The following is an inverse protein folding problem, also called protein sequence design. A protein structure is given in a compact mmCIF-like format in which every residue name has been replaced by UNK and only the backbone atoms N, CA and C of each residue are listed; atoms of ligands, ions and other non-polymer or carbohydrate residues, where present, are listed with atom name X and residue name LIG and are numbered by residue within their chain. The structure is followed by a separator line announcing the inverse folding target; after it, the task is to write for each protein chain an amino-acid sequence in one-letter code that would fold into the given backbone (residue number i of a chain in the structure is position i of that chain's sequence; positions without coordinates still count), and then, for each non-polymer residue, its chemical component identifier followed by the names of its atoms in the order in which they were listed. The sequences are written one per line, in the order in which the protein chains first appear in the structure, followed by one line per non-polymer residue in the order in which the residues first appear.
data_IF_807397300038
#
_entry.id   IF_807397300038
#
_cell.length_a   1.000
_cell.length_b   1.000
_cell.length_c   1.000
_cell.angle_alpha   90.00
_cell.angle_beta   90.00
_cell.angle_gamma   90.00
#
_symmetry.space_group_name_H-M   'P 1'
#
loop_
_entity.id
_entity.type
_entity.pdbx_description
1 polymer ?
#
# COMPACT_ATOMS: atom_id res chain seq x y z
N UNK A 1 -1.61 -18.85 96.02
CA UNK A 1 -2.30 -19.13 94.85
C UNK A 1 -2.67 -18.29 94.20
N UNK A 2 -1.64 -17.68 93.22
CA UNK A 2 -1.80 -18.93 91.77
C UNK A 2 -3.14 -18.68 91.01
N UNK A 3 -3.45 -18.32 90.03
CA UNK A 3 -2.86 -17.83 88.57
C UNK A 3 -2.97 -16.83 87.95
N UNK A 4 -1.69 -16.55 87.08
CA UNK A 4 -1.80 -15.93 86.41
C UNK A 4 -2.49 -15.92 84.79
N UNK A 5 -3.31 -15.38 84.21
CA UNK A 5 -3.41 -16.04 82.95
C UNK A 5 -2.96 -14.26 81.96
N UNK A 6 -1.99 -14.76 81.17
CA UNK A 6 -1.23 -13.82 80.16
C UNK A 6 -1.78 -13.84 79.29
N UNK A 7 -2.18 -13.27 78.33
CA UNK A 7 -2.41 -13.06 76.60
C UNK A 7 -1.71 -11.70 76.34
N UNK A 8 -0.64 -11.95 75.45
CA UNK A 8 0.22 -12.05 74.87
C UNK A 8 -0.40 -10.89 73.93
N UNK A 9 0.44 -10.12 73.21
CA UNK A 9 0.88 -8.90 72.44
C UNK A 9 0.90 -10.26 71.11
N UNK A 10 0.01 -9.61 69.81
CA UNK A 10 0.02 -9.91 69.03
C UNK A 10 0.69 -8.95 68.15
N UNK A 11 1.96 -8.37 68.01
CA UNK A 11 2.13 -7.45 67.10
C UNK A 11 2.46 -8.55 65.95
N UNK A 12 1.32 -7.66 64.65
CA UNK A 12 1.65 -8.66 63.15
C UNK A 12 2.19 -7.33 62.75
N UNK A 13 3.33 -7.92 62.74
CA UNK A 13 4.84 -7.24 61.81
C UNK A 13 3.99 -7.86 60.46
N UNK A 14 3.66 -6.52 59.15
CA UNK A 14 3.78 -7.29 58.17
C UNK A 14 5.37 -6.95 57.69
N UNK A 15 5.72 -7.74 57.65
CA UNK A 15 6.99 -8.11 56.85
C UNK A 15 6.90 -7.65 55.15
N UNK A 16 7.20 -6.55 55.28
CA UNK A 16 7.92 -6.56 54.01
C UNK A 16 8.11 -7.56 53.24
N UNK A 17 7.89 -8.13 52.38
CA UNK A 17 8.44 -9.02 51.57
C UNK A 17 8.89 -8.11 50.71
N UNK A 18 10.23 -7.83 50.47
CA UNK A 18 10.56 -7.03 49.49
C UNK A 18 10.73 -8.28 48.44
N UNK A 19 9.71 -8.16 47.50
CA UNK A 19 10.00 -8.80 46.10
C UNK A 19 11.54 -7.77 45.70
N UNK A 20 12.11 -8.70 45.30
CA UNK A 20 13.61 -8.28 44.87
C UNK A 20 12.97 -7.28 43.55
N UNK A 21 13.17 -6.06 43.64
CA UNK A 21 13.22 -5.42 42.41
C UNK A 21 14.29 -6.00 41.47
N UNK A 22 13.36 -6.98 40.61
CA UNK A 22 14.57 -7.54 39.44
C UNK A 22 14.50 -6.48 38.63
N UNK A 23 15.28 -5.90 38.42
CA UNK A 23 15.52 -4.96 37.22
C UNK A 23 14.93 -5.84 35.76
N UNK A 24 13.50 -5.54 36.14
CA UNK A 24 13.54 -4.95 34.67
C UNK A 24 13.68 -4.24 33.94
N UNK A 25 14.96 -4.14 33.11
CA UNK A 25 15.87 -3.07 32.40
C UNK A 25 13.83 -2.58 31.40
N UNK A 26 13.63 -1.82 32.00
CA UNK A 26 12.42 -1.08 30.91
C UNK A 26 13.63 -1.30 29.35
N UNK A 27 13.25 -2.35 28.61
CA UNK A 27 13.68 -2.19 27.32
C UNK A 27 12.47 -0.95 26.92
N UNK A 28 13.18 0.38 26.92
CA UNK A 28 12.57 1.29 26.58
C UNK A 28 12.83 0.92 24.64
N UNK A 29 11.47 1.12 24.42
CA UNK A 29 11.13 0.96 22.94
C UNK A 29 12.65 1.66 22.24
N UNK A 30 13.68 1.36 21.12
CA UNK A 30 14.42 1.99 20.79
C UNK A 30 13.87 2.81 19.66
N UNK A 31 13.67 4.50 20.51
CA UNK A 31 12.48 4.72 19.65
C UNK A 31 13.09 5.17 18.45
N UNK A 32 14.93 4.74 18.01
CA UNK A 32 15.16 5.23 16.75
C UNK A 32 14.87 4.36 15.83
N UNK A 33 14.51 2.73 16.05
CA UNK A 33 13.72 2.00 15.16
C UNK A 33 12.70 2.28 14.35
N UNK A 34 11.39 2.44 15.90
CA UNK A 34 10.60 2.83 15.46
C UNK A 34 10.03 4.35 14.65
N UNK A 35 11.08 4.97 14.45
CA UNK A 35 10.80 6.11 14.04
C UNK A 35 11.48 6.03 12.47
N UNK A 36 12.36 5.54 12.54
CA UNK A 36 13.22 5.11 11.06
C UNK A 36 12.10 4.20 10.32
N UNK A 37 11.60 2.66 11.00
CA UNK A 37 10.51 2.16 10.17
C UNK A 37 9.50 3.19 9.71
N UNK A 38 8.74 4.46 10.86
CA UNK A 38 7.43 5.11 10.38
C UNK A 38 8.16 6.06 9.13
N UNK A 39 9.36 7.04 9.13
CA UNK A 39 10.05 7.59 7.98
C UNK A 39 10.20 6.72 6.88
N UNK A 40 10.52 5.75 6.57
CA UNK A 40 10.19 4.63 5.85
C UNK A 40 9.19 4.28 4.94
N UNK A 41 8.56 3.79 6.06
CA UNK A 41 7.03 3.40 5.39
C UNK A 41 6.34 4.58 4.89
N UNK A 42 6.73 6.13 5.35
CA UNK A 42 5.86 6.97 4.73
C UNK A 42 6.53 7.47 3.21
N UNK A 43 7.74 7.00 2.96
CA UNK A 43 8.88 6.95 2.18
C UNK A 43 8.35 6.28 0.78
N UNK A 44 7.99 5.03 1.34
CA UNK A 44 6.91 3.80 0.58
C UNK A 44 6.17 4.44 0.27
N UNK A 45 5.20 4.44 1.34
CA UNK A 45 3.59 4.99 0.65
C UNK A 45 3.78 6.09 0.09
N UNK A 46 4.32 7.07 -0.11
CA UNK A 46 4.19 7.83 -1.25
C UNK A 46 4.89 7.15 -2.35
N UNK A 47 5.44 6.60 -2.54
CA UNK A 47 5.99 5.84 -3.97
C UNK A 47 5.03 5.01 -4.38
N UNK A 48 4.27 4.21 -3.67
CA UNK A 48 3.23 3.43 -4.00
C UNK A 48 1.86 4.12 -4.37
N UNK A 49 1.51 5.97 -3.94
CA UNK A 49 0.87 6.44 -4.64
C UNK A 49 0.58 6.78 -6.14
N UNK A 50 2.32 7.49 -6.06
CA UNK A 50 2.74 8.06 -7.51
C UNK A 50 2.47 6.98 -8.39
N UNK A 51 2.77 5.65 -7.88
CA UNK A 51 2.81 4.30 -9.05
C UNK A 51 1.48 3.76 -9.56
N UNK A 52 0.18 4.15 -7.97
CA UNK A 52 -1.03 3.89 -8.49
C UNK A 52 -1.71 5.27 -9.07
N UNK A 53 -1.75 6.38 -9.53
CA UNK A 53 -2.17 7.37 -10.22
C UNK A 53 -1.66 6.83 -11.64
N UNK A 54 -0.80 6.30 -11.75
CA UNK A 54 -0.57 5.78 -13.23
C UNK A 54 -1.80 4.93 -13.84
N UNK A 55 -1.76 3.90 -12.61
CA UNK A 55 -3.23 2.56 -13.15
C UNK A 55 -3.88 2.76 -12.95
N UNK A 56 -4.76 3.70 -12.38
CA UNK A 56 -6.18 4.00 -12.40
C UNK A 56 -7.00 4.46 -13.32
N UNK A 57 -6.12 5.55 -14.07
CA UNK A 57 -7.15 6.38 -15.31
C UNK A 57 -7.29 6.15 -16.42
N UNK A 58 -6.64 5.70 -16.88
CA UNK A 58 -5.86 5.27 -18.78
C UNK A 58 -6.48 3.77 -18.53
N UNK A 59 -5.43 3.04 -18.12
CA UNK A 59 -5.46 1.45 -19.03
C UNK A 59 -6.87 0.95 -17.86
N UNK A 60 -7.17 1.04 -16.63
CA UNK A 60 -8.38 0.61 -16.29
C UNK A 60 -9.73 0.67 -17.08
N UNK A 61 -9.76 2.00 -17.78
CA UNK A 61 -10.92 2.10 -18.60
C UNK A 61 -10.64 1.57 -19.97
N UNK A 62 -9.52 1.47 -20.98
CA UNK A 62 -9.04 0.85 -22.02
C UNK A 62 -9.68 -0.71 -21.48
N UNK A 63 -8.93 -1.42 -20.57
CA UNK A 63 -9.40 -2.54 -20.26
C UNK A 63 -10.70 -2.64 -20.33
N UNK A 64 -11.41 -1.76 -19.37
CA UNK A 64 -13.05 -1.94 -19.49
C UNK A 64 -13.65 -1.74 -20.76
N UNK A 65 -13.29 -1.06 -21.58
CA UNK A 65 -14.01 -0.60 -22.50
C UNK A 65 -13.70 -1.70 -24.06
N UNK A 66 -12.34 -2.52 -23.71
CA UNK A 66 -12.12 -3.39 -24.88
C UNK A 66 -12.69 -4.69 -24.21
N UNK A 67 -12.70 -5.26 -23.07
CA UNK A 67 -13.27 -6.24 -22.49
C UNK A 67 -14.81 -5.86 -22.70
N UNK A 68 -15.22 -4.87 -22.64
CA UNK A 68 -16.85 -4.85 -22.55
C UNK A 68 -17.45 -3.94 -24.06
N UNK A 69 -16.19 -4.39 -25.18
CA UNK A 69 -16.66 -4.46 -26.42
C UNK A 69 -16.66 -6.40 -26.85
N UNK A 70 -15.80 -6.95 -25.99
CA UNK A 70 -15.70 -8.02 -26.46
C UNK A 70 -17.04 -8.92 -25.55
N UNK A 71 -17.51 -8.22 -24.48
CA UNK A 71 -19.07 -9.27 -23.98
C UNK A 71 -20.33 -8.61 -24.47
N UNK A 72 -20.49 -7.33 -24.86
CA UNK A 72 -21.51 -7.07 -25.79
C UNK A 72 -21.37 -6.82 -27.19
N UNK A 73 -21.86 -7.55 -27.91
CA UNK A 73 -21.83 -7.50 -29.73
C UNK A 73 -22.32 -6.04 -30.14
N UNK A 74 -21.10 -5.51 -30.74
CA UNK A 74 -21.12 -4.64 -31.49
C UNK A 74 -22.16 -3.17 -31.20
N UNK A 75 -22.61 -2.85 -29.83
CA UNK A 75 -23.02 -1.65 -29.56
C UNK A 75 -23.10 -0.96 -28.08
N UNK A 76 -21.56 -0.98 -27.98
CA UNK A 76 -21.93 0.10 -26.95
C UNK A 76 -21.04 1.41 -27.27
N UNK A 77 -22.13 2.46 -27.99
CA UNK A 77 -21.78 3.75 -28.25
C UNK A 77 -21.94 4.24 -27.02
N UNK A 78 -21.08 4.53 -26.30
CA UNK A 78 -20.15 5.11 -25.15
C UNK A 78 -19.47 6.70 -25.81
N UNK A 79 -20.37 7.58 -25.55
CA UNK A 79 -20.16 9.04 -26.35
C UNK A 79 -19.08 9.33 -25.19
N UNK A 80 -17.95 8.83 -24.62
CA UNK A 80 -16.59 9.38 -24.15
C UNK A 80 -15.56 9.01 -25.01
N UNK A 81 -15.45 8.73 -26.33
CA UNK A 81 -14.55 8.54 -27.31
C UNK A 81 -14.08 9.88 -27.36
N UNK A 82 -14.37 10.64 -26.82
CA UNK A 82 -13.70 11.94 -26.96
C UNK A 82 -12.55 12.57 -26.28
N UNK A 83 -12.33 12.02 -24.75
CA UNK A 83 -11.82 12.26 -23.61
C UNK A 83 -10.17 11.82 -23.60
N UNK A 84 -9.94 10.51 -24.17
CA UNK A 84 -8.41 9.92 -24.26
C UNK A 84 -8.27 10.03 -25.81
N UNK A 85 -8.98 9.54 -26.66
CA UNK A 85 -8.81 9.78 -28.35
C UNK A 85 -7.50 10.91 -28.73
N UNK A 86 -7.65 12.11 -27.27
CA UNK A 86 -6.52 13.40 -27.63
C UNK A 86 -5.70 12.84 -26.30
N UNK A 87 -5.10 11.55 -25.82
CA UNK A 87 -4.00 11.54 -25.01
C UNK A 87 -2.17 11.40 -25.85
N UNK A 88 -1.98 12.87 -25.94
CA UNK A 88 -0.83 12.15 -26.66
C UNK A 88 -0.14 12.17 -25.58
N UNK A 89 0.72 10.91 -25.24
CA UNK A 89 1.87 10.42 -24.61
C UNK A 89 3.00 10.91 -25.79
N UNK A 90 4.27 10.93 -25.28
CA UNK A 90 5.40 10.98 -25.59
C UNK A 90 5.99 9.61 -25.95
N UNK A 91 5.84 8.82 -25.19
CA UNK A 91 5.94 7.42 -25.55
C UNK A 91 5.64 6.96 -26.57
N UNK A 92 6.20 5.56 -27.30
CA UNK A 92 5.67 5.11 -28.55
C UNK A 92 4.96 4.08 -27.54
N UNK A 93 3.89 3.85 -28.27
CA UNK A 93 2.69 3.19 -28.09
C UNK A 93 2.73 2.05 -28.49
N UNK A 94 2.59 0.94 -28.43
CA UNK A 94 2.27 -0.70 -29.25
C UNK A 94 1.33 -1.37 -28.60
N UNK A 95 0.61 -1.91 -29.38
CA UNK A 95 -0.83 -2.55 -29.20
C UNK A 95 -0.86 -4.01 -29.80
N UNK A 96 -0.80 -4.76 -29.27
CA UNK A 96 -0.59 -6.62 -29.64
C UNK A 96 -1.86 -7.46 -29.05
N UNK A 97 -2.24 -7.59 -29.78
CA UNK A 97 -3.72 -8.93 -29.54
C UNK A 97 -3.29 -9.95 -29.80
N UNK A 98 -2.47 -11.09 -28.72
CA UNK A 98 -2.01 -12.33 -28.87
C UNK A 98 -2.94 -13.63 -29.02
N UNK A 99 -2.00 -14.33 -29.60
CA UNK A 99 -3.23 -15.39 -30.18
C UNK A 99 -3.94 -16.55 -29.12
N UNK A 100 -3.35 -16.47 -27.66
CA UNK A 100 -4.36 -16.92 -26.49
C UNK A 100 -5.29 -15.82 -26.49
N UNK A 101 -5.94 -14.44 -26.70
CA UNK A 101 -6.64 -13.69 -26.30
C UNK A 101 -6.32 -13.01 -25.62
N UNK A 102 -5.49 -12.60 -25.29
CA UNK A 102 -4.33 -11.43 -24.46
C UNK A 102 -4.47 -10.07 -24.86
N UNK A 103 -4.31 -9.36 -24.44
CA UNK A 103 -3.77 -7.72 -25.08
C UNK A 103 -2.17 -7.57 -24.10
N UNK A 104 -1.57 -7.40 -25.20
CA UNK A 104 -0.24 -6.44 -24.45
C UNK A 104 -0.26 -5.51 -25.03
N UNK A 105 -0.04 -4.07 -23.99
CA UNK A 105 0.11 -2.73 -24.17
C UNK A 105 1.61 -2.42 -24.01
N UNK A 106 2.45 -1.78 -25.09
CA UNK A 106 3.85 -1.54 -24.42
C UNK A 106 3.95 0.15 -24.82
N UNK A 107 4.74 0.64 -23.21
CA UNK A 107 4.40 2.22 -23.35
C UNK A 107 5.84 2.43 -23.15
N UNK A 108 6.81 2.96 -24.78
CA UNK A 108 8.32 3.42 -24.25
C UNK A 108 8.38 4.83 -24.61
N UNK A 109 9.18 5.18 -23.39
CA UNK A 109 9.37 6.60 -23.24
C UNK A 109 10.98 6.59 -24.33
N UNK A 110 11.84 5.52 -24.37
CA UNK A 110 13.22 5.49 -24.84
C UNK A 110 14.00 6.09 -23.58
N UNK A 111 15.34 5.93 -23.96
CA UNK A 111 16.42 6.02 -23.27
C UNK A 111 16.74 7.38 -22.33
N UNK A 112 16.42 8.19 -23.87
CA UNK A 112 16.48 9.98 -23.34
C UNK A 112 15.21 10.39 -22.28
N UNK A 113 14.18 9.61 -22.70
CA UNK A 113 12.91 9.74 -22.34
C UNK A 113 12.36 11.41 -22.90
N UNK A 114 11.19 11.40 -22.40
CA UNK A 114 10.27 12.97 -22.71
C UNK A 114 9.66 13.48 -21.26
N UNK A 115 9.75 14.56 -21.38
CA UNK A 115 8.28 15.73 -20.48
C UNK A 115 6.66 15.08 -20.33
N UNK A 116 6.41 14.57 -19.94
CA UNK A 116 4.76 14.45 -19.63
C UNK A 116 4.83 14.90 -18.62
N UNK A 117 2.98 15.83 -18.49
CA UNK A 117 2.84 16.36 -17.18
C UNK A 117 3.30 16.86 -16.46
N UNK A 118 5.11 17.24 -16.87
CA UNK A 118 5.77 18.10 -16.16
C UNK A 118 6.69 16.89 -15.05
N UNK A 119 6.51 16.00 -15.88
CA UNK A 119 7.97 14.85 -15.25
C UNK A 119 8.49 14.17 -16.48
N UNK A 120 10.01 14.32 -15.81
CA UNK A 120 10.73 13.61 -17.25
C UNK A 120 9.99 11.92 -16.87
N UNK A 121 9.96 11.25 -17.93
CA UNK A 121 9.57 10.22 -18.26
C UNK A 121 10.65 9.29 -19.22
N UNK A 122 10.91 8.13 -18.71
CA UNK A 122 11.90 7.33 -19.41
C UNK A 122 11.50 5.87 -19.27
N UNK A 123 12.26 5.14 -20.35
CA UNK A 123 12.09 3.61 -20.22
C UNK A 123 10.34 3.32 -20.24
N UNK A 124 10.51 2.01 -19.96
CA UNK A 124 9.60 1.30 -20.80
C UNK A 124 8.30 0.77 -19.68
N UNK A 125 7.05 0.36 -19.76
CA UNK A 125 6.21 -0.11 -19.43
C UNK A 125 5.70 -1.32 -20.14
N UNK A 126 5.28 -2.66 -19.64
CA UNK A 126 4.80 -3.32 -20.53
C UNK A 126 3.80 -3.91 -19.96
N UNK A 127 2.60 -3.53 -20.25
CA UNK A 127 1.51 -4.13 -19.33
C UNK A 127 0.40 -5.73 -20.36
N UNK A 128 0.08 -6.82 -20.04
CA UNK A 128 -0.59 -7.64 -20.68
C UNK A 128 -1.55 -7.75 -19.81
N UNK A 129 -2.74 -8.05 -20.36
CA UNK A 129 -3.87 -8.52 -19.56
C UNK A 129 -4.84 -9.31 -20.46
N UNK A 130 -5.67 -10.23 -19.60
CA UNK A 130 -6.60 -11.12 -20.34
C UNK A 130 -7.58 -11.03 -19.64
N UNK A 131 -8.86 -11.30 -20.39
CA UNK A 131 -10.17 -10.87 -19.33
C UNK A 131 -11.13 -12.27 -20.24
N UNK A 132 -11.73 -13.26 -19.10
CA UNK A 132 -12.69 -14.27 -19.51
C UNK A 132 -13.61 -14.07 -19.04
N UNK A 133 -14.89 -14.77 -18.91
CA UNK A 133 -16.12 -14.37 -18.63
C UNK A 133 -16.32 -13.87 -17.26
N UNK A 134 -15.54 -14.44 -16.20
CA UNK A 134 -15.56 -14.64 -14.74
C UNK A 134 -13.83 -14.18 -13.97
N UNK A 135 -12.65 -14.27 -15.11
CA UNK A 135 -11.88 -14.30 -14.58
C UNK A 135 -11.31 -13.10 -15.41
N UNK A 136 -9.91 -12.96 -14.41
CA UNK A 136 -8.83 -11.71 -15.09
C UNK A 136 -7.36 -12.03 -14.78
N UNK A 137 -6.22 -11.95 -15.16
CA UNK A 137 -5.05 -11.68 -15.49
C UNK A 137 -4.67 -10.15 -15.92
N UNK A 138 -3.51 -10.05 -15.11
CA UNK A 138 -2.90 -8.83 -15.30
C UNK A 138 -1.23 -9.05 -14.94
N UNK A 139 -0.57 -8.53 -15.63
CA UNK A 139 1.05 -8.14 -15.73
C UNK A 139 1.47 -6.97 -16.18
N UNK A 140 2.39 -7.01 -15.31
CA UNK A 140 3.28 -5.05 -15.60
C UNK A 140 4.52 -5.36 -15.01
N UNK A 141 5.27 -5.05 -16.41
CA UNK A 141 6.49 -5.40 -16.37
C UNK A 141 7.84 -3.91 -16.37
N UNK A 142 8.07 -3.73 -15.92
CA UNK A 142 9.04 -2.50 -15.75
C UNK A 142 10.82 -1.98 -15.92
N UNK A 143 11.01 -1.61 -17.54
CA UNK A 143 12.30 -1.33 -17.48
C UNK A 143 12.99 -0.57 -17.74
N UNK A 144 13.80 -0.09 -16.96
CA UNK A 144 14.11 1.13 -16.57
C UNK A 144 13.06 2.36 -16.26
N UNK A 145 12.06 2.11 -16.02
CA UNK A 145 11.08 3.51 -16.08
C UNK A 145 11.49 4.11 -14.95
N UNK A 146 11.47 5.43 -15.66
CA UNK A 146 12.08 6.58 -14.33
C UNK A 146 10.79 7.52 -14.47
N UNK A 147 10.29 7.41 -13.26
CA UNK A 147 8.93 8.65 -12.77
C UNK A 147 9.64 9.24 -11.68
N UNK A 148 9.39 10.64 -11.22
CA UNK A 148 9.56 11.08 -9.64
C UNK A 148 10.98 10.62 -8.97
N UNK A 149 12.20 10.75 -9.83
CA UNK A 149 13.57 10.79 -9.16
C UNK A 149 13.82 8.97 -8.70
N UNK A 150 13.12 8.29 -9.44
CA UNK A 150 13.07 7.07 -9.26
C UNK A 150 13.37 6.05 -10.14
N UNK A 151 14.13 5.15 -10.17
CA UNK A 151 14.08 3.91 -11.52
C UNK A 151 13.59 3.07 -11.17
N UNK A 152 12.58 2.07 -11.84
CA UNK A 152 11.42 1.01 -11.72
C UNK A 152 11.96 -0.27 -12.36
N UNK A 153 12.10 -0.97 -11.93
CA UNK A 153 12.42 -2.00 -12.66
C UNK A 153 11.72 -3.60 -12.02
N UNK A 154 11.39 -4.38 -12.57
CA UNK A 154 10.57 -5.34 -12.03
C UNK A 154 9.36 -5.68 -12.88
N UNK A 155 8.56 -6.81 -12.05
CA UNK A 155 7.49 -7.14 -12.56
C UNK A 155 6.02 -7.35 -11.35
N UNK A 156 4.77 -7.19 -11.60
CA UNK A 156 3.71 -7.64 -10.99
C UNK A 156 2.99 -8.08 -11.65
N UNK A 157 2.53 -9.30 -10.96
CA UNK A 157 1.44 -9.90 -11.51
C UNK A 157 -0.02 -10.38 -10.67
N UNK A 158 -1.04 -9.89 -11.63
CA UNK A 158 -2.26 -10.34 -10.13
C UNK A 158 -3.72 -11.11 -11.11
N UNK A 159 -3.92 -11.99 -10.31
CA UNK A 159 -5.05 -12.58 -11.03
C UNK A 159 -6.36 -12.46 -10.15
N UNK A 160 -7.67 -12.88 -10.76
CA UNK A 160 -8.56 -12.64 -9.81
C UNK A 160 -9.89 -13.08 -10.77
N UNK A 161 -10.79 -13.06 -9.87
CA UNK A 161 -12.39 -13.67 -10.87
C UNK A 161 -13.30 -12.85 -9.59
N UNK A 162 -14.83 -12.63 -10.40
CA UNK A 162 -15.90 -12.15 -10.18
C UNK A 162 -16.92 -12.70 -10.42
N UNK A 163 -18.18 -12.36 -9.61
CA UNK A 163 -19.54 -13.62 -9.74
C UNK A 163 -20.20 -12.72 -10.74
N UNK A 164 -19.88 -13.38 -11.91
CA UNK A 164 -21.07 -13.31 -13.30
C UNK A 164 -22.34 -12.66 -12.88
N UNK A 165 -22.72 -12.91 -11.68
CA UNK A 165 -24.25 -12.61 -11.55
C UNK A 165 -24.13 -10.84 -10.57
N UNK A 166 -23.10 -11.01 -9.98
CA UNK A 166 -23.14 -9.61 -8.74
C UNK A 166 -21.59 -9.01 -9.06
N UNK A 167 -21.39 -7.91 -9.04
CA UNK A 167 -20.47 -7.29 -8.88
C UNK A 167 -19.74 -6.44 -8.04
N UNK A 168 -20.78 -7.73 -6.87
CA UNK A 168 -20.81 -6.87 -5.31
C UNK A 168 -19.70 -7.65 -4.80
N UNK A 169 -18.38 -8.72 -5.43
CA UNK A 169 -17.86 -9.71 -4.65
C UNK A 169 -16.44 -10.05 -6.26
N UNK A 170 -15.35 -9.46 -5.44
CA UNK A 170 -14.11 -9.85 -6.40
C UNK A 170 -13.35 -10.22 -5.89
N UNK A 171 -12.66 -11.10 -5.82
CA UNK A 171 -11.25 -11.82 -5.31
C UNK A 171 -10.08 -11.67 -6.57
N UNK A 172 -9.07 -11.34 -5.92
CA UNK A 172 -7.47 -11.23 -6.28
C UNK A 172 -6.62 -11.63 -5.30
N UNK A 173 -5.11 -12.44 -6.42
CA UNK A 173 -4.02 -12.66 -5.55
C UNK A 173 -3.43 -12.00 -6.96
N UNK A 174 -1.70 -11.69 -6.31
CA UNK A 174 -0.90 -10.67 -7.02
C UNK A 174 0.30 -11.39 -6.20
N UNK A 175 1.35 -11.10 -6.90
CA UNK A 175 2.50 -10.80 -6.34
C UNK A 175 3.53 -10.17 -7.61
N UNK A 176 4.36 -9.12 -6.02
CA UNK A 176 5.19 -8.39 -6.83
C UNK A 176 6.73 -8.45 -7.03
N UNK A 177 7.87 -8.28 -7.82
CA UNK A 177 8.99 -8.16 -7.30
C UNK A 177 9.38 -6.80 -8.33
N UNK A 178 9.92 -5.93 -7.36
CA UNK A 178 10.82 -4.32 -8.05
C UNK A 178 11.83 -4.33 -7.42
N UNK A 179 12.52 -3.58 -8.24
CA UNK A 179 13.43 -2.82 -7.80
C UNK A 179 13.98 -1.46 -8.18
N UNK A 180 13.46 -0.78 -6.87
CA UNK A 180 13.81 1.46 -6.98
C UNK A 180 15.08 1.62 -6.75
N UNK A 181 15.28 2.13 -7.80
CA UNK A 181 16.85 2.98 -8.08
C UNK A 181 16.69 4.49 -7.80
N UNK A 182 16.79 5.16 -6.54
CA UNK A 182 16.33 6.42 -6.28
C UNK A 182 17.79 7.43 -7.28
N UNK A 183 17.78 8.57 -6.91
CA UNK A 183 18.76 9.58 -7.70
C UNK A 183 19.79 9.59 -6.70
N UNK A 184 19.93 9.58 -5.52
CA UNK A 184 20.67 9.55 -4.36
C UNK A 184 21.70 7.93 -4.27
N UNK A 185 21.20 7.15 -5.24
CA UNK A 185 22.01 6.21 -5.73
C UNK A 185 21.24 5.09 -5.15
N UNK A 186 20.83 4.85 -3.63
CA UNK A 186 19.86 3.95 -2.88
C UNK A 186 19.28 3.03 -4.14
N UNK A 187 19.25 1.88 -3.56
CA UNK A 187 18.79 1.01 -4.61
C UNK A 187 17.79 -0.16 -2.94
N UNK A 188 16.57 -0.36 -3.37
CA UNK A 188 15.33 -1.09 -2.47
C UNK A 188 15.00 -2.09 -3.54
N UNK A 189 15.09 -3.31 -3.08
CA UNK A 189 14.72 -4.32 -3.52
C UNK A 189 12.87 -4.50 -2.73
N UNK A 190 12.01 -4.90 -3.44
CA UNK A 190 10.64 -5.26 -3.03
C UNK A 190 10.04 -5.98 -3.78
N UNK A 191 9.63 -7.47 -2.64
CA UNK A 191 8.63 -8.77 -3.04
C UNK A 191 7.52 -8.67 -2.37
N UNK A 192 6.57 -9.09 -2.65
CA UNK A 192 5.01 -8.69 -1.88
C UNK A 192 4.74 -10.01 -2.71
N UNK A 193 3.66 -10.80 -2.02
CA UNK A 193 2.85 -11.88 -2.60
C UNK A 193 1.37 -11.25 -1.80
N UNK A 194 -0.06 -11.53 -2.25
CA UNK A 194 -1.25 -10.93 -1.02
C UNK A 194 -2.18 -11.59 -2.41
N UNK A 195 -3.28 -11.51 -1.27
CA UNK A 195 -4.55 -12.11 -1.18
C UNK A 195 -5.75 -11.13 -0.67
N UNK A 196 -6.81 -10.62 -2.00
CA UNK A 196 -7.85 -9.44 -1.40
C UNK A 196 -8.71 -10.24 -2.23
N UNK A 197 -9.47 -9.45 -1.14
CA UNK A 197 -11.34 -9.38 -1.88
C UNK A 197 -12.00 -8.13 -1.82
N UNK A 198 -12.95 -8.08 -2.07
CA UNK A 198 -13.81 -6.77 -2.41
C UNK A 198 -14.82 -6.79 -2.68
N UNK A 199 -15.99 -5.57 -2.58
CA UNK A 199 -17.45 -5.60 -2.74
C UNK A 199 -17.23 -3.99 -2.85
N UNK A 200 -18.42 -3.57 -3.19
CA UNK A 200 -18.88 -1.91 -3.36
C UNK A 200 -18.99 -1.03 -2.28
N UNK A 201 -18.34 -1.86 -1.21
CA UNK A 201 -19.03 -0.85 0.43
C UNK A 201 -16.77 -0.94 0.49
N UNK A 202 -16.54 -2.00 0.48
CA UNK A 202 -15.03 -2.24 0.96
C UNK A 202 -13.85 -2.70 0.24
N UNK A 203 -12.78 -2.83 0.23
CA UNK A 203 -11.67 -3.95 0.14
C UNK A 203 -10.94 -4.56 0.78
N UNK A 204 -10.63 -6.05 1.26
CA UNK A 204 -10.24 -6.72 2.40
C UNK A 204 -8.60 -7.40 1.73
N UNK A 205 -7.89 -7.15 2.67
CA UNK A 205 -6.58 -7.84 2.40
C UNK A 205 -6.72 -9.12 3.46
N UNK A 206 -6.87 -10.44 2.66
CA UNK A 206 -6.90 -11.46 3.57
C UNK A 206 -5.80 -11.81 4.22
N UNK A 207 -4.62 -11.78 3.23
CA UNK A 207 -3.22 -12.72 3.16
C UNK A 207 -1.90 -11.50 2.30
N UNK A 208 -1.06 -11.07 3.29
CA UNK A 208 -0.29 -10.10 2.44
C UNK A 208 1.08 -10.76 3.10
N UNK A 209 1.96 -10.65 2.11
CA UNK A 209 3.27 -10.58 3.12
C UNK A 209 4.20 -9.70 1.99
N UNK A 210 4.77 -8.71 3.04
CA UNK A 210 6.03 -7.66 2.04
C UNK A 210 6.92 -8.01 2.33
N UNK A 211 8.30 -7.63 1.25
CA UNK A 211 9.55 -7.32 1.96
C UNK A 211 10.46 -6.50 1.54
N UNK A 212 11.22 -5.85 2.15
CA UNK A 212 11.86 -4.37 1.44
C UNK A 212 13.27 -4.61 1.81
N UNK A 213 14.09 -4.52 1.00
CA UNK A 213 15.92 -4.44 1.10
C UNK A 213 16.69 -3.02 1.18
N UNK A 214 16.93 -2.25 1.30
CA UNK A 214 18.06 -1.15 1.10
C UNK A 214 19.36 -1.94 0.60
N UNK A 215 19.72 -1.25 -0.08
CA UNK A 215 21.18 -1.10 -0.49
C UNK A 215 22.17 -0.03 0.84
N UNK A 216 21.28 0.65 1.64
CA UNK A 216 22.08 1.05 2.49
C UNK A 216 22.32 0.20 4.02
N UNK A 217 21.34 -0.91 4.03
CA UNK A 217 21.56 -2.03 5.41
C UNK A 217 20.80 -1.97 5.61
N UNK A 218 19.47 -1.50 6.03
CA UNK A 218 17.89 -1.78 6.24
C UNK A 218 17.29 -2.59 5.57
N UNK A 219 16.52 -3.10 6.24
CA UNK A 219 15.16 -4.00 5.72
C UNK A 219 13.82 -3.94 6.30
N UNK A 220 12.87 -4.07 6.19
CA UNK A 220 11.42 -4.38 6.58
C UNK A 220 10.68 -5.08 6.15
N UNK A 221 9.61 -5.32 6.49
CA UNK A 221 8.82 -6.62 5.98
C UNK A 221 7.36 -6.34 6.96
N UNK A 222 6.46 -7.17 6.02
CA UNK A 222 4.91 -6.58 6.64
C UNK A 222 4.05 -8.34 6.26
N UNK A 223 3.76 -8.69 7.46
CA UNK A 223 2.45 -10.16 7.72
C UNK A 223 1.48 -9.36 8.06
N UNK A 224 -0.02 -9.72 6.91
CA UNK A 224 -1.19 -9.78 7.57
C UNK A 224 -1.31 -10.66 8.59
N UNK A 225 -1.75 -10.49 9.89
CA UNK A 225 -2.19 -11.51 11.12
C UNK A 225 -3.70 -11.36 10.84
N UNK A 226 -4.83 -10.23 10.68
CA UNK A 226 -5.82 -10.18 10.56
C UNK A 226 -6.19 -9.52 9.58
N UNK A 227 -7.26 -10.03 8.77
CA UNK A 227 -7.34 -9.27 7.88
C UNK A 227 -7.83 -7.74 7.54
N UNK A 228 -7.02 -7.21 6.89
CA UNK A 228 -7.19 -5.29 6.79
C UNK A 228 -7.94 -5.04 5.70
N UNK A 229 -8.93 -4.60 6.93
CA UNK A 229 -10.20 -3.98 5.98
C UNK A 229 -10.26 -2.24 5.52
N UNK A 230 -10.42 -2.26 4.60
CA UNK A 230 -10.85 -0.61 3.79
C UNK A 230 -11.96 -0.12 3.53
N UNK A 231 -12.82 0.28 4.00
CA UNK A 231 -14.16 0.87 4.13
C UNK A 231 -14.24 2.09 3.06
N UNK A 232 -14.71 2.08 1.97
CA UNK A 232 -15.34 3.08 0.79
C UNK A 232 -16.18 3.94 1.35
N UNK A 233 -16.78 3.04 2.33
CA UNK A 233 -18.08 3.83 3.26
C UNK A 233 -17.82 5.43 4.28
N UNK A 234 -16.13 5.21 4.46
CA UNK A 234 -15.31 5.91 5.40
C UNK A 234 -14.68 7.26 4.65
N UNK A 235 -15.20 8.30 4.26
CA UNK A 235 -14.91 9.30 2.87
C UNK A 235 -13.26 10.02 3.19
N UNK A 236 -13.31 9.87 4.47
CA UNK A 236 -11.98 10.40 4.94
C UNK A 236 -11.00 9.09 5.76
N UNK A 237 -11.05 7.93 5.18
CA UNK A 237 -10.12 7.03 5.49
C UNK A 237 -8.98 6.78 4.60
N UNK A 238 -7.92 6.64 5.07
CA UNK A 238 -6.39 6.96 4.25
C UNK A 238 -5.88 5.51 4.44
N UNK A 239 -5.95 4.28 6.41
CA UNK A 239 -5.38 3.43 6.64
C UNK A 239 -6.60 2.28 6.36
N UNK A 240 -6.38 1.12 6.55
CA UNK A 240 -7.14 0.36 6.98
C UNK A 240 -7.69 0.58 8.72
N UNK A 241 -9.52 0.45 8.28
CA UNK A 241 -10.09 0.81 9.65
C UNK A 241 -10.22 -0.30 10.32
N UNK A 242 -9.87 -1.54 9.95
CA UNK A 242 -9.45 -2.80 11.32
C UNK A 242 -8.58 -3.73 10.57
N UNK A 243 -7.97 -4.61 11.74
CA UNK A 243 -7.24 -5.54 10.97
C UNK A 243 -5.85 -5.33 12.05
N UNK A 244 -5.01 -6.36 11.89
CA UNK A 244 -3.63 -6.17 12.62
C UNK A 244 -2.35 -7.20 11.25
N UNK A 245 -1.11 -5.94 11.54
CA UNK A 245 0.07 -6.57 10.74
C UNK A 245 1.27 -6.82 11.56
N UNK A 246 2.09 -7.57 11.10
CA UNK A 246 3.27 -7.81 11.93
C UNK A 246 4.23 -7.03 10.85
N UNK A 247 5.30 -6.12 11.37
CA UNK A 247 6.00 -5.75 10.86
C UNK A 247 7.25 -6.49 11.46
N UNK A 248 8.35 -6.13 10.87
CA UNK A 248 9.80 -6.65 11.08
C UNK A 248 10.40 -5.74 10.65
N UNK A 249 11.62 -4.83 11.35
CA UNK A 249 12.72 -4.04 11.37
C UNK A 249 13.94 -4.46 11.23
N UNK A 250 15.01 -4.31 10.17
CA UNK A 250 16.45 -5.31 10.61
C UNK A 250 17.33 -3.71 9.99
N UNK A 251 17.96 -3.34 10.76
CA UNK A 251 18.65 -2.15 10.76
C UNK A 251 20.33 -2.59 11.68
N UNK A 252 22.01 -2.79 10.26
CA UNK A 252 22.97 -3.53 10.85
C UNK A 252 22.88 -4.55 11.41
N UNK A 253 21.84 -5.43 11.17
CA UNK A 253 21.95 -6.51 12.09
C UNK A 253 21.25 -6.94 12.98
N UNK A 254 20.66 -5.90 13.71
CA UNK A 254 19.18 -5.55 15.04
C UNK A 254 18.25 -5.59 14.29
N UNK A 255 17.28 -6.96 14.92
CA UNK A 255 16.26 -7.25 14.57
C UNK A 255 15.14 -6.27 15.72
N UNK A 256 13.87 -5.43 15.76
CA UNK A 256 12.83 -5.15 15.92
C UNK A 256 11.30 -6.02 14.99
N UNK A 257 10.91 -6.07 16.31
CA UNK A 257 9.47 -6.74 15.91
C UNK A 257 8.07 -5.52 16.23
N UNK A 258 7.08 -4.88 15.68
CA UNK A 258 5.86 -4.44 16.31
C UNK A 258 4.83 -5.11 15.07
N UNK A 259 3.95 -4.61 16.21
CA UNK A 259 2.27 -4.94 15.69
C UNK A 259 1.28 -3.66 15.50
N UNK A 260 1.17 -3.42 14.24
CA UNK A 260 0.33 -2.29 14.01
C UNK A 260 -1.08 -2.91 13.86
N UNK A 261 -1.99 -2.09 15.11
CA UNK A 261 -3.81 -2.75 14.83
C UNK A 261 -4.46 -1.54 14.51
N UNK A 262 -5.74 -1.26 13.36
CA UNK A 262 -5.90 -0.71 13.00
C UNK A 262 -7.33 -0.54 13.20
N UNK A 263 -7.52 -0.97 14.40
CA UNK A 263 -8.67 -0.86 15.27
C UNK A 263 -9.84 -1.90 14.46
N UNK A 264 -10.96 -1.21 15.06
CA UNK A 264 -12.30 -2.27 14.96
C UNK A 264 -13.43 -2.01 13.93
N UNK A 265 -12.99 -1.25 13.33
CA UNK A 265 -13.83 -0.52 11.63
C UNK A 265 -14.75 0.89 12.12
N UNK A 266 -13.97 1.91 13.04
CA UNK A 266 -14.07 2.98 13.34
C UNK A 266 -13.48 3.56 12.23
N UNK A 267 -14.10 4.80 11.32
CA UNK A 267 -13.46 5.61 10.12
C UNK A 267 -13.38 7.18 11.32
N UNK A 268 -11.66 6.66 11.97
CA UNK A 268 -11.34 7.69 12.61
C UNK A 268 -9.41 7.70 12.59
N UNK A 269 -8.91 7.27 11.24
CA UNK A 269 -7.55 7.24 11.06
C UNK A 269 -6.63 6.87 11.99
N UNK A 270 -7.25 6.12 13.28
CA UNK A 270 -6.44 5.57 14.13
C UNK A 270 -5.65 4.22 14.06
N UNK A 271 -4.06 4.12 14.21
CA UNK A 271 -3.44 2.79 14.76
C UNK A 271 -2.96 2.97 15.85
N UNK A 272 -2.66 1.60 16.55
CA UNK A 272 -2.11 1.73 17.13
C UNK A 272 -0.75 0.68 17.04
N UNK A 273 0.52 0.74 17.52
CA UNK A 273 1.80 0.06 17.24
C UNK A 273 1.97 -0.34 19.25
N UNK A 274 2.38 -1.65 18.90
CA UNK A 274 3.09 -2.64 20.15
C UNK A 274 4.42 -3.03 19.89
N UNK A 275 5.14 -2.33 20.67
CA UNK A 275 6.73 -2.82 20.43
C UNK A 275 7.09 -3.03 21.96
N UNK A 276 7.56 -4.61 22.08
CA UNK A 276 8.20 -4.97 23.89
C UNK A 276 7.11 -4.35 24.66
N UNK A 277 5.68 -5.03 24.62
CA UNK A 277 4.91 -5.09 25.28
C UNK A 277 4.18 -3.81 25.44
N UNK A 278 4.95 -2.32 25.10
CA UNK A 278 4.53 -1.08 25.23
C UNK A 278 3.57 -0.89 23.48
N UNK A 279 2.37 -0.18 24.16
CA UNK A 279 1.72 0.03 22.90
C UNK A 279 1.37 2.12 23.19
N UNK A 280 1.43 2.56 21.47
CA UNK A 280 1.43 4.08 21.33
C UNK A 280 0.48 3.91 20.34
N UNK A 281 -0.45 4.89 20.54
CA UNK A 281 -1.52 5.17 19.40
C UNK A 281 -0.89 6.29 18.59
N UNK A 282 -1.42 5.92 17.50
CA UNK A 282 -0.93 7.06 16.25
C UNK A 282 -2.21 7.70 15.88
N UNK A 283 -2.29 8.83 15.12
CA UNK A 283 -3.18 9.54 14.45
C UNK A 283 -2.72 9.80 12.82
N UNK A 284 -3.46 9.24 12.23
CA UNK A 284 -2.90 9.37 10.79
C UNK A 284 -3.48 10.70 10.30
N UNK A 285 -2.58 12.21 10.03
CA UNK A 285 -3.03 13.12 9.40
C UNK A 285 -2.97 13.52 8.08
N UNK A 286 -3.93 13.81 7.56
CA UNK A 286 -4.06 14.27 5.70
C UNK A 286 -2.82 15.14 5.42
N UNK A 287 -2.39 15.59 6.27
CA UNK A 287 -1.44 16.86 6.20
C UNK A 287 -0.12 15.94 5.71
N UNK A 288 0.50 15.14 6.43
CA UNK A 288 1.77 14.46 6.50
C UNK A 288 1.87 13.86 5.39
N UNK A 289 0.90 13.19 4.42
CA UNK A 289 1.04 12.45 3.02
C UNK A 289 0.56 13.13 1.80
N UNK A 290 0.04 14.32 1.59
CA UNK A 290 0.56 15.32 0.44
C UNK A 290 1.63 16.37 0.54
N UNK A 291 2.14 16.32 2.02
CA UNK A 291 3.22 17.32 2.54
C UNK A 291 2.73 18.71 2.67
N UNK A 292 3.17 19.43 3.15
CA UNK A 292 3.03 21.03 3.25
C UNK A 292 3.37 21.73 1.59
N UNK A 293 2.35 21.38 0.38
CA UNK A 293 2.00 21.67 -0.40
C UNK A 293 1.14 22.78 -0.27
N UNK A 294 1.31 23.98 0.29
CA UNK A 294 1.17 25.49 -0.21
C UNK A 294 1.54 25.79 -0.90
N UNK A 295 0.94 25.46 -2.57
CA UNK A 295 0.93 25.79 -3.36
C UNK A 295 0.30 24.74 -4.64
N UNK A 296 -0.98 24.89 -5.20
CA UNK A 296 -1.54 24.85 -6.61
C UNK A 296 -1.04 23.37 -7.60
N UNK A 297 -1.60 22.51 -6.44
CA UNK A 297 -1.39 21.24 -7.46
C UNK A 297 -3.57 21.20 -7.53
N UNK A 298 -4.51 22.40 -8.13
CA UNK A 298 -5.50 21.83 -8.61
C UNK A 298 -5.42 21.38 -9.99
N UNK A 299 -5.86 20.01 -10.15
CA UNK A 299 -6.41 19.06 -11.15
C UNK A 299 -7.07 20.47 -11.54
N UNK A 300 -7.46 21.28 -12.92
CA UNK A 300 -8.47 22.24 -13.11
C UNK A 300 -9.83 21.47 -14.05
N UNK A 301 -10.66 21.41 -12.79
CA UNK A 301 -11.95 21.09 -12.88
C UNK A 301 -12.89 22.25 -13.21
N UNK A 302 -12.15 22.97 -14.15
CA UNK A 302 -13.23 24.15 -14.45
C UNK A 302 -12.76 24.84 -15.66
N UNK A 303 -13.47 24.21 -16.72
CA UNK A 303 -14.40 25.02 -17.66
C UNK A 303 -15.80 25.43 -17.83
N UNK A 304 -16.09 25.81 -16.48
CA UNK A 304 -17.46 26.49 -16.95
C UNK A 304 -17.25 28.35 -17.50
N UNK A 305 -16.94 28.48 -18.29
CA UNK A 305 -18.00 30.02 -19.06
C UNK A 305 -17.60 30.02 -20.68
N UNK A 306 -19.02 29.90 -21.28
CA UNK A 306 -19.30 30.15 -22.19
C UNK A 306 -19.72 31.69 -22.13
N UNK A 307 -18.90 32.78 -22.36
CA UNK A 307 -19.61 34.19 -22.90
C UNK A 307 -18.50 34.74 -22.79
N UNK A 308 -18.27 35.78 -24.30
CA UNK A 308 -17.23 36.51 -24.78
C UNK A 308 -16.93 36.41 -26.28
#
# INVERSE_FOLDING_TARGET
MKKKVIYSFIILVFAFAACDKQNITNKQVDNNALENFLTLNQKYQKLKNQTKDFRSVGTFKKMKTKALKGFKGDSVNDGTDDIWDNWESCAEITETENEDGSFTLVMDYGEEGCEEYGFLMKGKITMTWKIDESDYYFEEIYENYYMYDVTINGKVVFEGSWDENSWDDFSWSGQENLIFTFDDGEVMEMSGKYKEKGDVDSYTVLEGSYSYSSSLGYSFSYEVTKPLVYSYTCEDAYIPVEGTEKVKYVENGENEEFIMDYGDGTCDNKYTITSNGVTEEFDYDEEDWFGDDDGDYWIASDSTDISG
#
